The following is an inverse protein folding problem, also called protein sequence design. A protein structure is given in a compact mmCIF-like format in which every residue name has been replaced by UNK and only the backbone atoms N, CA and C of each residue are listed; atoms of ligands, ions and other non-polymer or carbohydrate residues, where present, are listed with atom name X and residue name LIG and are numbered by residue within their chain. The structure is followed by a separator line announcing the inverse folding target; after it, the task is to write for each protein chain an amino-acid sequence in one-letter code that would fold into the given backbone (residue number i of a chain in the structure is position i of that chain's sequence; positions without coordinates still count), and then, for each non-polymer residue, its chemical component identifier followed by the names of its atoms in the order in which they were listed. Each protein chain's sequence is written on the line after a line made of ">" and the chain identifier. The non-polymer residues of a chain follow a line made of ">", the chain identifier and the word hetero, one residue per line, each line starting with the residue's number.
data_IF_878636285146
#
_entry.id   IF_878636285146
#
_cell.length_a   1.000
_cell.length_b   1.000
_cell.length_c   1.000
_cell.angle_alpha   90.00
_cell.angle_beta   90.00
_cell.angle_gamma   90.00
#
_symmetry.space_group_name_H-M   'P 1'
#
loop_
_entity.id
_entity.type
_entity.pdbx_description
1 polymer ?
#
# COMPACT_ATOMS: atom_id res chain seq x y z
N UNK A 1 -16.95 -41.69 61.54
CA UNK A 1 -17.49 -40.74 62.47
C UNK A 1 -17.09 -39.20 61.79
N UNK A 2 -17.76 -38.01 61.72
CA UNK A 2 -19.39 -37.82 62.03
C UNK A 2 -19.85 -36.72 61.12
N UNK A 3 -21.11 -36.79 60.81
CA UNK A 3 -22.12 -36.35 60.58
C UNK A 3 -21.64 -34.42 61.15
N UNK A 4 -22.03 -33.38 60.38
CA UNK A 4 -22.95 -32.10 60.77
C UNK A 4 -23.00 -30.97 59.65
N UNK A 5 -24.12 -30.69 58.96
CA UNK A 5 -25.75 -29.88 59.03
C UNK A 5 -24.85 -28.55 59.46
N UNK A 6 -25.98 -27.54 58.40
CA UNK A 6 -26.76 -26.66 58.76
C UNK A 6 -25.72 -24.96 59.11
N UNK A 7 -26.47 -23.85 58.61
CA UNK A 7 -27.09 -23.33 58.73
C UNK A 7 -27.76 -21.64 57.54
N UNK A 8 -28.62 -21.10 57.38
CA UNK A 8 -29.01 -19.93 56.75
C UNK A 8 -28.24 -19.24 56.86
N UNK A 9 -28.35 -17.82 55.92
CA UNK A 9 -29.38 -16.97 55.80
C UNK A 9 -28.98 -16.17 54.83
N UNK A 10 -30.28 -16.27 53.72
CA UNK A 10 -30.77 -15.10 52.31
C UNK A 10 -30.70 -13.58 53.00
N UNK A 11 -29.90 -12.91 51.86
CA UNK A 11 -29.83 -11.53 51.70
C UNK A 11 -30.93 -10.82 50.35
N UNK A 12 -31.79 -10.78 50.33
CA UNK A 12 -32.27 -10.48 49.13
C UNK A 12 -32.32 -8.51 48.82
N UNK A 13 -31.30 -8.25 47.77
CA UNK A 13 -31.41 -6.90 47.50
C UNK A 13 -32.69 -6.60 46.05
N UNK A 14 -33.22 -5.12 46.69
CA UNK A 14 -34.65 -5.66 45.94
C UNK A 14 -33.85 -4.27 44.65
N UNK A 15 -35.29 -4.93 43.37
CA UNK A 15 -35.08 -3.72 42.85
C UNK A 15 -36.56 -2.45 42.86
N UNK A 16 -35.91 -1.60 41.77
CA UNK A 16 -36.54 -0.46 41.98
C UNK A 16 -36.65 0.44 40.47
N UNK A 17 -37.48 0.51 39.41
CA UNK A 17 -37.47 1.06 37.94
C UNK A 17 -37.65 2.32 37.68
N UNK A 18 -36.46 2.90 37.31
CA UNK A 18 -36.99 3.85 37.05
C UNK A 18 -38.17 4.40 35.67
N UNK A 19 -38.95 5.59 36.09
CA UNK A 19 -40.01 5.70 35.44
C UNK A 19 -40.10 7.32 34.84
N UNK A 20 -41.08 7.20 33.85
CA UNK A 20 -41.33 8.65 33.53
C UNK A 20 -40.55 9.87 32.41
N UNK A 21 -41.01 9.89 31.15
CA UNK A 21 -41.33 10.64 30.38
C UNK A 21 -41.35 11.62 30.64
N UNK A 22 -41.02 12.88 30.12
CA UNK A 22 -41.96 14.21 30.23
C UNK A 22 -41.44 14.44 28.42
N UNK A 23 -42.53 14.78 27.53
CA UNK A 23 -42.15 15.31 26.48
C UNK A 23 -42.57 17.38 26.26
N UNK A 24 -41.15 17.70 25.31
CA UNK A 24 -41.64 19.26 25.69
C UNK A 24 -41.31 19.52 24.13
N UNK A 25 -42.00 19.90 23.83
CA UNK A 25 -42.46 20.68 22.02
C UNK A 25 -41.02 20.92 21.07
N UNK A 26 -40.67 20.71 19.80
CA UNK A 26 -40.26 21.40 19.22
C UNK A 26 -40.97 20.77 17.97
N UNK A 27 -42.41 21.86 17.34
CA UNK A 27 -43.21 21.10 16.15
C UNK A 27 -42.88 21.91 15.51
N UNK A 28 -41.71 22.31 14.23
CA UNK A 28 -42.02 23.26 13.09
C UNK A 28 -40.95 24.24 13.45
N UNK A 29 -40.11 24.51 12.60
CA UNK A 29 -39.79 25.40 11.13
C UNK A 29 -38.85 24.12 10.39
N UNK A 30 -39.40 23.38 9.25
CA UNK A 30 -38.84 22.66 8.78
C UNK A 30 -38.69 23.87 7.67
N UNK A 31 -37.53 24.41 7.10
CA UNK A 31 -37.99 25.14 5.77
C UNK A 31 -37.95 24.78 4.43
N UNK A 32 -39.16 24.42 3.41
CA UNK A 32 -38.99 24.13 2.29
C UNK A 32 -38.31 24.58 1.40
N UNK A 33 -37.26 25.83 1.56
CA UNK A 33 -36.03 26.30 0.70
C UNK A 33 -34.95 25.88 0.61
N UNK A 34 -34.23 24.34 1.53
CA UNK A 34 -33.01 24.10 1.79
C UNK A 34 -32.76 23.20 0.48
N UNK A 35 -32.75 23.47 -1.08
CA UNK A 35 -32.18 23.02 -1.88
C UNK A 35 -30.54 22.77 -0.91
N UNK A 36 -30.02 21.40 -0.61
CA UNK A 36 -28.49 21.25 -0.72
C UNK A 36 -28.27 21.12 -2.13
N UNK A 37 -27.33 22.00 -2.62
CA UNK A 37 -26.60 22.22 -4.20
C UNK A 37 -25.72 20.74 -3.54
N UNK A 38 -25.91 19.54 -3.58
CA UNK A 38 -25.09 18.81 -3.50
C UNK A 38 -24.26 18.76 -4.50
N UNK A 39 -23.06 19.39 -4.63
CA UNK A 39 -21.77 19.66 -4.85
C UNK A 39 -21.62 17.95 -5.00
N UNK A 40 -21.70 17.66 -6.23
CA UNK A 40 -21.35 16.07 -6.83
C UNK A 40 -19.65 16.05 -7.20
N UNK A 41 -19.24 15.25 -6.36
CA UNK A 41 -17.87 14.53 -5.84
C UNK A 41 -16.94 14.53 -7.59
N UNK A 42 -16.02 15.12 -7.63
CA UNK A 42 -15.61 14.76 -8.85
C UNK A 42 -15.45 13.47 -8.89
N UNK A 43 -15.26 12.79 -10.51
CA UNK A 43 -15.11 11.60 -10.33
C UNK A 43 -13.68 11.31 -10.41
N UNK A 44 -13.76 10.03 -9.64
CA UNK A 44 -12.40 9.64 -9.27
C UNK A 44 -11.04 9.58 -10.31
N UNK A 45 -10.00 10.01 -9.97
CA UNK A 45 -8.81 9.67 -11.04
C UNK A 45 -8.81 7.95 -11.47
N UNK A 46 -8.47 7.95 -12.58
CA UNK A 46 -7.89 6.53 -13.31
C UNK A 46 -6.86 6.12 -12.14
N UNK A 47 -6.83 4.96 -12.16
CA UNK A 47 -5.89 4.19 -10.87
C UNK A 47 -4.99 3.81 -12.07
N UNK A 48 -3.06 4.15 -11.54
CA UNK A 48 -2.13 3.74 -11.92
C UNK A 48 -1.81 2.49 -11.97
N UNK A 49 -1.70 1.86 -12.69
CA UNK A 49 -1.17 -0.17 -13.09
C UNK A 49 -0.49 0.00 -12.00
N UNK A 50 -1.08 -0.92 -11.34
CA UNK A 50 0.41 -1.70 -10.20
C UNK A 50 1.82 -1.75 -11.06
N UNK A 51 1.84 -2.42 -12.14
CA UNK A 51 2.87 -3.03 -13.07
C UNK A 51 3.39 -1.30 -13.04
N UNK A 52 3.40 -0.61 -13.32
CA UNK A 52 3.93 0.62 -13.69
C UNK A 52 4.89 1.15 -12.52
N UNK A 53 4.24 0.53 -11.30
CA UNK A 53 4.71 1.03 -9.15
C UNK A 53 5.93 0.23 -9.28
N UNK A 54 5.80 -0.98 -9.34
CA UNK A 54 5.96 -2.04 -8.52
C UNK A 54 6.91 -3.53 -9.82
N UNK A 55 6.55 -3.08 -10.85
CA UNK A 55 7.47 -3.97 -11.78
C UNK A 55 8.62 -3.33 -12.56
N UNK A 56 9.37 -4.36 -13.20
CA UNK A 56 11.07 -3.78 -13.18
C UNK A 56 11.28 -2.77 -14.14
N UNK A 57 12.21 -1.87 -13.74
CA UNK A 57 12.66 -0.73 -15.16
C UNK A 57 12.70 -1.18 -15.77
N UNK A 58 12.99 -0.24 -17.23
CA UNK A 58 13.35 -0.79 -18.87
C UNK A 58 14.70 -0.59 -18.98
N UNK A 59 15.31 0.76 -17.72
CA UNK A 59 16.96 0.61 -17.53
C UNK A 59 17.40 0.94 -16.54
N UNK A 60 17.38 0.68 -15.32
CA UNK A 60 18.25 1.36 -14.46
C UNK A 60 19.33 1.47 -13.92
N UNK A 61 19.95 2.04 -12.93
CA UNK A 61 21.41 2.05 -12.34
C UNK A 61 22.68 2.35 -13.10
N UNK A 62 21.98 3.28 -14.40
CA UNK A 62 23.36 3.14 -15.17
C UNK A 62 24.72 4.13 -15.00
N UNK A 63 25.69 3.27 -15.27
CA UNK A 63 27.13 3.58 -15.43
C UNK A 63 28.19 3.80 -16.83
N UNK A 64 29.20 4.85 -16.88
CA UNK A 64 29.67 4.90 -17.75
C UNK A 64 30.81 4.40 -17.83
N UNK A 65 31.63 3.81 -18.61
CA UNK A 65 32.97 2.76 -18.15
C UNK A 65 34.08 4.15 -18.16
N UNK A 66 35.25 3.65 -17.46
CA UNK A 66 36.00 4.40 -16.82
C UNK A 66 36.83 5.48 -18.49
N UNK A 67 36.78 4.44 -19.72
CA UNK A 67 37.42 4.93 -20.72
C UNK A 67 36.43 5.86 -21.62
N UNK A 68 35.07 5.80 -21.34
CA UNK A 68 33.82 6.62 -21.73
C UNK A 68 33.27 6.10 -23.23
N UNK A 69 34.05 4.89 -23.34
CA UNK A 69 33.26 4.45 -24.55
C UNK A 69 31.89 3.68 -24.69
N UNK A 70 31.79 2.94 -23.40
CA UNK A 70 30.66 2.11 -22.96
C UNK A 70 29.53 2.16 -21.86
N UNK A 71 28.34 2.17 -22.38
CA UNK A 71 27.44 2.34 -20.72
C UNK A 71 26.95 0.65 -20.65
N UNK A 72 26.98 0.76 -19.35
CA UNK A 72 26.39 -0.29 -18.43
C UNK A 72 25.25 -0.02 -17.77
N UNK A 73 23.87 -0.88 -17.90
CA UNK A 73 22.61 -0.67 -17.01
C UNK A 73 21.80 -1.59 -16.96
N UNK A 74 21.48 -1.83 -15.67
CA UNK A 74 19.91 -3.05 -15.41
C UNK A 74 19.22 -2.97 -16.40
N UNK A 75 18.49 -4.02 -17.47
CA UNK A 75 17.19 -4.36 -17.65
C UNK A 75 17.07 -5.92 -17.74
N UNK A 76 15.48 -5.98 -17.66
CA UNK A 76 14.86 -7.06 -17.57
C UNK A 76 15.48 -8.01 -18.95
N UNK A 77 15.88 -9.51 -18.75
CA UNK A 77 16.03 -10.33 -19.66
C UNK A 77 15.10 -11.53 -19.11
N UNK A 78 14.14 -11.59 -19.83
CA UNK A 78 12.66 -12.36 -19.43
C UNK A 78 12.34 -12.68 -18.12
N UNK A 79 12.03 -10.94 -17.30
CA UNK A 79 11.24 -10.44 -16.56
C UNK A 79 12.36 -10.65 -15.25
N UNK A 80 13.38 -10.68 -15.10
CA UNK A 80 14.73 -10.83 -14.47
C UNK A 80 16.05 -9.85 -14.89
N UNK A 81 16.33 -8.97 -13.70
CA UNK A 81 17.26 -7.94 -13.93
C UNK A 81 18.43 -8.41 -14.54
N UNK A 82 19.13 -7.98 -15.34
CA UNK A 82 20.86 -8.00 -15.68
C UNK A 82 21.62 -7.06 -15.92
N UNK A 83 22.96 -6.68 -16.36
CA UNK A 83 23.61 -6.42 -16.28
C UNK A 83 23.61 -6.46 -17.93
N UNK A 84 23.53 -5.01 -18.55
CA UNK A 84 23.38 -4.63 -20.23
C UNK A 84 24.70 -4.04 -20.46
N UNK A 85 25.59 -4.05 -21.53
CA UNK A 85 26.28 -3.12 -21.86
C UNK A 85 26.24 -2.51 -23.61
N UNK A 86 26.34 -1.22 -23.33
CA UNK A 86 26.45 -0.51 -25.43
C UNK A 86 27.63 0.50 -25.15
N UNK A 87 27.42 0.44 -26.49
CA UNK A 87 28.36 2.04 -27.04
C UNK A 87 27.89 3.06 -26.37
N UNK A 88 28.29 3.87 -26.31
CA UNK A 88 27.69 5.30 -26.02
C UNK A 88 27.24 5.80 -26.87
N UNK A 89 27.93 5.73 -28.59
CA UNK A 89 27.23 6.37 -29.60
C UNK A 89 26.26 5.52 -29.72
N UNK A 90 25.85 4.10 -29.57
CA UNK A 90 24.77 3.70 -30.18
C UNK A 90 24.39 2.81 -28.96
N UNK A 91 23.16 3.69 -28.26
CA UNK A 91 22.85 2.99 -27.33
C UNK A 91 21.93 1.47 -27.23
N UNK A 92 21.15 1.57 -28.26
CA UNK A 92 20.11 0.59 -28.77
C UNK A 92 21.15 -0.64 -29.27
N UNK A 93 22.38 -0.69 -29.41
CA UNK A 93 23.05 -1.76 -29.56
C UNK A 93 23.39 -2.16 -28.38
N UNK A 94 23.15 -2.40 -26.71
CA UNK A 94 23.21 -2.54 -26.06
C UNK A 94 22.86 -4.43 -26.11
N UNK A 95 23.66 -5.66 -25.42
CA UNK A 95 23.28 -6.54 -25.06
C UNK A 95 23.69 -6.90 -23.68
N UNK A 96 22.93 -7.92 -23.11
CA UNK A 96 23.06 -8.57 -22.08
C UNK A 96 24.70 -9.34 -21.75
N UNK A 97 25.40 -8.86 -20.69
CA UNK A 97 26.24 -9.55 -20.60
C UNK A 97 26.33 -10.64 -19.55
N UNK A 98 25.13 -10.87 -18.57
CA UNK A 98 24.65 -11.92 -17.45
C UNK A 98 23.54 -12.11 -17.87
N UNK A 99 22.94 -13.58 -17.44
CA UNK A 99 21.52 -14.50 -17.36
C UNK A 99 21.37 -15.21 -16.46
N UNK A 100 21.88 -13.87 -15.01
CA UNK A 100 20.98 -14.68 -13.92
C UNK A 100 19.26 -14.99 -14.03
N UNK A 101 18.74 -15.81 -13.84
CA UNK A 101 17.17 -16.01 -13.53
C UNK A 101 16.71 -16.20 -12.21
N UNK A 102 17.17 -15.88 -11.23
CA UNK A 102 16.56 -15.59 -9.67
C UNK A 102 16.35 -14.72 -9.75
N UNK A 103 16.86 -13.77 -8.69
CA UNK A 103 16.42 -12.44 -8.22
C UNK A 103 16.92 -11.45 -9.28
N UNK A 104 17.63 -11.40 -9.51
CA UNK A 104 17.95 -10.52 -10.78
C UNK A 104 18.98 -9.61 -9.73
N UNK A 105 20.22 -8.77 -10.38
CA UNK A 105 21.05 -8.27 -10.29
C UNK A 105 20.79 -6.40 -9.53
N UNK A 106 21.17 -6.49 -8.92
CA UNK A 106 20.69 -5.00 -8.15
C UNK A 106 21.57 -4.37 -7.92
N UNK A 107 23.26 -4.49 -8.08
CA UNK A 107 24.31 -3.66 -8.28
C UNK A 107 25.27 -4.40 -8.63
N UNK A 108 26.16 -3.24 -9.59
CA UNK A 108 27.51 -4.37 -10.04
C UNK A 108 27.92 -2.73 -10.87
N UNK A 109 29.57 -2.59 -10.72
CA UNK A 109 30.46 -1.41 -11.16
C UNK A 109 31.39 -2.08 -11.57
N UNK A 110 31.84 -1.00 -12.71
CA UNK A 110 33.17 -1.33 -13.68
C UNK A 110 33.67 -1.67 -12.85
N UNK A 111 35.24 -2.44 -13.19
CA UNK A 111 36.58 -3.00 -12.46
C UNK A 111 37.54 -1.26 -12.97
N UNK A 112 38.05 -0.89 -11.69
CA UNK A 112 39.21 -0.47 -11.70
C UNK A 112 40.38 -1.02 -11.90
N UNK A 113 41.09 -1.01 -13.54
CA UNK A 113 42.59 -1.65 -13.14
C UNK A 113 43.42 -0.97 -14.06
#
# INVERSE_FOLDING_TARGET
>A
MMRILSSLSSVRVLATPLAAVLAAGCTGLADPGATRTETAMPAAPPLIPREVLFGNPDKAALRVSPDGKQIAFLAPVNGVLNVWVAPVENREAGRPVTRDTKRGIQIYFWAYT
#
